data_IF_308749245892
#
_entry.id   IF_308749245892
#
_cell.length_a   1.000
_cell.length_b   1.000
_cell.length_c   1.000
_cell.angle_alpha   90.00
_cell.angle_beta   90.00
_cell.angle_gamma   90.00
#
_symmetry.space_group_name_H-M   'P 1'
#
loop_
_entity.id
_entity.type
_entity.pdbx_description
1 polymer ?
#
# COMPACT_ATOMS: atom_id res chain seq x y z
N UNK A 1 13.30 23.23 -8.17
CA UNK A 1 14.46 22.78 -8.25
C UNK A 1 14.36 21.36 -8.32
N UNK A 2 15.62 21.45 -9.50
CA UNK A 2 15.93 19.97 -9.65
C UNK A 2 16.77 19.05 -8.56
N UNK A 3 16.40 18.18 -8.39
CA UNK A 3 17.44 17.48 -7.77
C UNK A 3 19.17 17.27 -7.49
N UNK A 4 19.28 17.75 -8.99
CA UNK A 4 20.88 17.79 -8.99
C UNK A 4 20.94 19.62 -9.16
N UNK A 5 19.97 19.85 -8.48
CA UNK A 5 20.50 21.58 -7.98
C UNK A 5 21.18 21.31 -6.31
N UNK A 6 21.76 20.46 -5.84
CA UNK A 6 21.73 19.85 -4.64
C UNK A 6 22.52 20.39 -3.52
N UNK A 7 22.10 21.44 -2.74
CA UNK A 7 23.20 21.65 -1.12
C UNK A 7 24.43 21.53 -1.04
N UNK A 8 25.15 22.19 -2.10
CA UNK A 8 26.34 22.84 -1.95
C UNK A 8 27.20 23.48 -0.57
N UNK A 9 25.93 23.88 -0.06
CA UNK A 9 26.53 24.41 0.97
C UNK A 9 26.14 23.20 1.62
N UNK A 10 26.19 22.20 2.26
CA UNK A 10 25.62 21.37 3.44
C UNK A 10 27.36 21.05 3.42
N UNK A 11 28.26 20.75 2.79
CA UNK A 11 29.72 20.91 2.95
C UNK A 11 31.04 21.54 3.49
N UNK A 12 30.10 23.04 3.44
CA UNK A 12 30.54 23.92 4.43
C UNK A 12 29.96 24.01 5.94
N UNK A 13 29.21 23.23 5.94
CA UNK A 13 28.70 23.45 7.77
C UNK A 13 29.30 22.91 8.13
N UNK A 14 30.09 23.29 9.90
CA UNK A 14 30.61 22.92 11.02
C UNK A 14 30.15 21.25 11.06
N UNK A 15 30.98 20.26 11.22
CA UNK A 15 31.27 18.95 11.71
C UNK A 15 29.59 18.45 12.36
N UNK A 16 29.92 19.32 13.34
CA UNK A 16 28.44 18.70 14.45
C UNK A 16 27.29 19.25 13.81
N UNK A 17 27.34 20.46 12.79
CA UNK A 17 25.82 20.97 12.28
C UNK A 17 25.56 19.61 11.39
N UNK A 18 26.73 19.30 10.61
CA UNK A 18 25.82 18.27 9.33
C UNK A 18 26.24 16.81 10.29
N UNK A 19 26.63 16.54 11.11
CA UNK A 19 25.63 15.33 12.07
C UNK A 19 25.13 15.35 12.57
N UNK A 20 24.34 16.45 13.59
CA UNK A 20 22.98 16.70 13.90
C UNK A 20 22.18 16.98 12.46
N UNK A 21 22.24 17.67 11.44
CA UNK A 21 21.04 17.64 10.19
C UNK A 21 20.77 15.63 9.75
N UNK A 22 22.45 14.87 9.65
CA UNK A 22 22.17 13.62 9.21
C UNK A 22 21.29 13.04 10.35
N UNK A 23 21.90 13.25 11.56
CA UNK A 23 20.69 12.01 12.83
C UNK A 23 19.37 12.07 12.57
N UNK A 24 18.90 13.80 12.51
CA UNK A 24 17.77 14.47 12.45
C UNK A 24 16.89 13.70 10.83
N UNK A 25 17.73 13.75 9.94
CA UNK A 25 17.26 13.11 8.64
C UNK A 25 17.41 11.39 8.53
N UNK A 26 17.76 11.20 9.02
CA UNK A 26 18.10 9.79 9.63
C UNK A 26 16.94 9.30 10.57
N UNK A 27 16.44 9.89 11.73
CA UNK A 27 16.01 9.59 12.47
C UNK A 27 14.32 9.43 12.19
N UNK A 28 13.84 10.05 10.73
CA UNK A 28 12.96 9.82 10.31
C UNK A 28 12.80 8.29 9.26
N UNK A 29 12.13 7.32 9.92
CA UNK A 29 11.88 6.56 9.29
C UNK A 29 11.58 6.26 7.13
N UNK A 30 12.70 5.37 6.86
CA UNK A 30 12.44 5.60 5.35
C UNK A 30 12.04 4.19 4.99
N UNK A 31 12.21 4.21 3.66
CA UNK A 31 11.26 2.61 2.98
C UNK A 31 12.10 2.56 1.56
N UNK A 32 13.49 1.14 1.19
CA UNK A 32 13.80 1.55 0.36
C UNK A 32 13.40 0.17 -0.07
N UNK A 33 13.33 -0.06 -0.85
CA UNK A 33 12.62 -0.85 -2.09
C UNK A 33 14.29 -1.86 -2.93
N UNK A 34 13.99 -2.91 -2.99
CA UNK A 34 15.21 -3.65 -3.68
C UNK A 34 14.59 -4.15 -4.95
N UNK A 35 14.99 -3.21 -6.22
CA UNK A 35 14.75 -3.33 -7.50
C UNK A 35 15.65 -4.19 -8.59
N UNK A 36 15.14 -5.17 -9.61
CA UNK A 36 15.82 -5.63 -9.86
C UNK A 36 15.83 -4.84 -11.41
N UNK A 37 16.94 -5.08 -12.47
CA UNK A 37 16.62 -4.32 -13.43
C UNK A 37 16.14 -4.87 -14.66
N UNK A 38 16.04 -6.29 -14.27
CA UNK A 38 15.42 -7.10 -14.96
C UNK A 38 14.91 -8.31 -13.91
N UNK A 39 13.14 -8.87 -14.18
CA UNK A 39 13.42 -9.87 -13.59
C UNK A 39 14.24 -10.84 -13.33
N UNK A 40 14.32 -11.85 -12.38
CA UNK A 40 15.41 -12.33 -12.29
C UNK A 40 14.79 -13.50 -13.22
N UNK A 41 15.02 -14.83 -14.00
CA UNK A 41 14.97 -15.32 -14.32
C UNK A 41 14.24 -16.28 -13.58
N UNK A 42 12.61 -16.15 -14.27
CA UNK A 42 11.37 -17.37 -13.40
C UNK A 42 12.39 -18.83 -13.09
N UNK A 43 12.57 -19.45 -11.80
CA UNK A 43 13.22 -20.81 -11.30
C UNK A 43 12.22 -21.25 -12.36
N UNK A 44 12.66 -21.39 -13.45
CA UNK A 44 11.81 -22.18 -14.48
C UNK A 44 10.94 -23.57 -14.29
N UNK A 45 9.81 -22.99 -13.67
CA UNK A 45 8.76 -23.84 -13.63
C UNK A 45 8.66 -24.61 -15.17
N UNK A 46 8.99 -26.11 -15.21
CA UNK A 46 9.02 -26.80 -16.77
C UNK A 46 7.36 -27.03 -16.76
N UNK A 47 7.47 -26.35 -18.51
CA UNK A 47 5.73 -25.93 -18.56
C UNK A 47 4.95 -26.68 -18.85
N UNK A 48 5.36 -28.08 -18.06
CA UNK A 48 4.01 -28.97 -17.83
C UNK A 48 3.59 -28.93 -16.45
N UNK A 49 4.40 -28.36 -15.09
CA UNK A 49 4.21 -28.39 -14.03
C UNK A 49 3.24 -27.11 -13.29
N UNK A 50 2.56 -26.15 -14.08
CA UNK A 50 2.13 -24.93 -14.12
C UNK A 50 0.05 -25.74 -13.84
N UNK A 51 -0.14 -26.49 -12.59
CA UNK A 51 -1.51 -27.13 -12.02
C UNK A 51 -1.04 -28.30 -11.29
N UNK A 52 0.22 -28.89 -10.45
CA UNK A 52 -0.06 -29.84 -9.83
C UNK A 52 -0.05 -29.21 -8.44
N UNK A 53 -0.42 -30.22 -7.62
CA UNK A 53 -0.29 -29.68 -6.13
C UNK A 53 1.08 -29.73 -5.83
N UNK A 54 1.82 -29.61 -4.89
CA UNK A 54 3.17 -30.16 -4.51
C UNK A 54 3.37 -31.40 -3.84
N UNK A 55 1.66 -31.64 -3.35
CA UNK A 55 1.82 -33.19 -2.61
C UNK A 55 1.31 -33.84 -3.29
N UNK A 56 1.56 -33.79 -4.76
CA UNK A 56 1.06 -35.19 -5.71
C UNK A 56 2.57 -35.33 -6.27
N UNK A 57 3.47 -34.67 -6.57
CA UNK A 57 4.62 -34.87 -6.87
C UNK A 57 5.64 -36.02 -6.06
N UNK A 58 6.46 -37.07 -6.93
CA UNK A 58 7.20 -37.59 -6.48
C UNK A 58 8.45 -37.62 -5.85
N UNK A 59 9.10 -38.32 -5.24
CA UNK A 59 10.31 -37.98 -4.36
C UNK A 59 11.16 -37.33 -5.92
N UNK A 60 10.90 -38.31 -6.67
CA UNK A 60 12.20 -38.11 -8.05
C UNK A 60 11.91 -36.67 -8.43
N UNK A 61 10.72 -36.09 -8.92
CA UNK A 61 10.70 -34.86 -9.56
C UNK A 61 10.76 -33.80 -8.46
N UNK A 62 10.15 -34.35 -6.66
CA UNK A 62 11.10 -33.13 -6.28
C UNK A 62 12.72 -32.91 -5.94
N UNK A 63 13.16 -34.35 -6.30
CA UNK A 63 14.96 -34.18 -6.05
C UNK A 63 15.21 -33.35 -7.63
N UNK A 64 14.50 -33.88 -8.98
CA UNK A 64 15.41 -33.09 -10.10
C UNK A 64 14.59 -31.62 -9.97
N UNK A 65 13.50 -30.62 -9.22
CA UNK A 65 13.16 -29.67 -8.98
C UNK A 65 14.34 -28.78 -8.02
N UNK A 66 14.68 -29.77 -7.19
CA UNK A 66 15.74 -29.44 -6.22
C UNK A 66 17.13 -29.02 -7.16
N UNK A 67 17.52 -30.07 -8.00
CA UNK A 67 18.57 -29.85 -8.81
C UNK A 67 18.97 -28.84 -9.86
N UNK A 68 17.35 -28.33 -10.23
CA UNK A 68 17.55 -27.70 -11.32
C UNK A 68 17.11 -25.72 -10.42
N UNK A 69 17.27 -25.53 -8.80
CA UNK A 69 17.38 -24.66 -8.17
C UNK A 69 18.75 -24.27 -7.76
N UNK A 70 19.94 -25.33 -8.22
CA UNK A 70 20.80 -24.82 -7.50
C UNK A 70 22.23 -24.71 -8.87
N UNK A 71 21.66 -24.37 -10.36
CA UNK A 71 22.78 -23.76 -11.09
C UNK A 71 23.17 -22.78 -11.17
N UNK A 72 24.20 -22.39 -10.53
CA UNK A 72 25.15 -21.00 -10.57
C UNK A 72 25.21 -19.96 -11.53
N UNK A 73 23.81 -19.42 -12.20
CA UNK A 73 24.14 -17.78 -12.78
C UNK A 73 23.58 -17.41 -11.80
N UNK A 74 24.09 -16.84 -10.73
CA UNK A 74 23.13 -15.93 -10.33
C UNK A 74 23.05 -14.76 -11.06
N UNK A 75 21.80 -14.30 -10.55
CA UNK A 75 21.70 -12.58 -11.07
C UNK A 75 22.18 -11.52 -10.43
N UNK A 76 22.54 -10.77 -11.57
CA UNK A 76 23.18 -9.28 -11.40
C UNK A 76 22.63 -8.63 -9.63
N UNK A 77 23.36 -7.84 -8.85
CA UNK A 77 23.16 -8.16 -7.47
C UNK A 77 21.85 -7.22 -7.42
N UNK A 78 20.63 -6.58 -6.86
CA UNK A 78 19.55 -6.24 -6.89
C UNK A 78 20.70 -4.70 -6.70
N UNK A 79 19.83 -3.53 -7.47
CA UNK A 79 19.70 -1.93 -7.00
C UNK A 79 18.62 -1.95 -5.63
N UNK A 80 19.35 -0.94 -4.53
CA UNK A 80 18.68 -0.48 -3.40
C UNK A 80 17.97 0.81 -3.85
N UNK A 81 16.89 1.17 -4.49
CA UNK A 81 15.53 2.57 -4.43
C UNK A 81 15.11 2.57 -3.76
N UNK A 82 15.38 4.01 -3.17
CA UNK A 82 14.76 4.99 -2.69
C UNK A 82 13.43 4.79 -2.64
N UNK A 83 12.09 4.85 -1.92
CA UNK A 83 10.94 4.94 -2.56
C UNK A 83 10.12 5.63 -1.96
N UNK A 84 10.58 6.26 -0.67
CA UNK A 84 9.47 6.67 0.67
C UNK A 84 9.85 8.16 1.06
N UNK A 85 9.02 9.08 2.00
CA UNK A 85 8.54 10.09 2.15
C UNK A 85 9.90 11.24 2.34
N UNK A 86 11.14 10.82 3.39
CA UNK A 86 12.59 11.23 2.89
C UNK A 86 12.90 11.91 1.61
N UNK A 87 11.98 12.56 0.59
CA UNK A 87 12.96 12.89 -0.57
C UNK A 87 14.10 13.56 -0.76
N UNK A 88 14.10 14.29 0.71
CA UNK A 88 15.43 14.94 1.06
C UNK A 88 16.82 13.78 0.99
N UNK A 89 16.63 12.50 1.13
CA UNK A 89 17.55 12.01 1.54
C UNK A 89 17.98 11.39 0.13
N UNK A 90 17.11 11.38 -1.00
CA UNK A 90 17.61 11.17 -2.40
C UNK A 90 18.46 12.21 -2.65
N UNK A 91 18.24 13.25 -2.16
CA UNK A 91 19.29 14.52 -2.65
C UNK A 91 20.66 14.97 -2.15
N UNK A 92 21.01 14.15 -0.95
CA UNK A 92 21.67 14.00 0.15
C UNK A 92 23.02 12.71 -0.24
N UNK A 93 22.98 12.49 -1.39
CA UNK A 93 24.48 11.64 -2.36
C UNK A 93 24.94 13.02 -2.03
N UNK A 94 25.68 12.95 -0.87
CA UNK A 94 27.51 13.94 -0.42
C UNK A 94 28.46 13.81 -1.77
N UNK A 95 28.79 14.53 -2.33
CA UNK A 95 29.67 14.59 -3.32
C UNK A 95 31.13 13.51 -3.12
N UNK A 96 30.87 13.04 -2.11
CA UNK A 96 31.98 12.59 -1.73
C UNK A 96 32.01 10.45 -1.44
N UNK A 97 30.54 10.40 -1.07
CA UNK A 97 29.85 9.17 -1.46
C UNK A 97 30.39 8.72 -3.29
N UNK A 98 30.80 7.37 -3.25
CA UNK A 98 30.67 6.64 -4.44
C UNK A 98 29.15 7.07 -5.07
N UNK A 99 29.08 7.14 -5.91
CA UNK A 99 28.19 7.23 -6.49
C UNK A 99 27.46 5.59 -6.49
N UNK A 100 26.05 5.89 -5.85
CA UNK A 100 25.37 4.74 -5.34
C UNK A 100 25.71 4.50 -3.91
N UNK A 101 26.34 5.01 -3.13
CA UNK A 101 26.84 4.72 -1.76
C UNK A 101 25.54 5.82 -1.31
N UNK A 102 24.52 5.12 -0.40
CA UNK A 102 23.46 5.87 0.51
C UNK A 102 23.53 5.50 1.81
N UNK A 103 23.31 6.45 2.96
CA UNK A 103 23.53 6.34 4.27
C UNK A 103 21.59 5.62 4.72
N UNK A 104 22.25 4.53 5.18
CA UNK A 104 20.91 3.92 5.36
C UNK A 104 21.25 3.48 7.30
N UNK A 105 20.01 4.59 7.94
CA UNK A 105 19.98 3.75 9.26
C UNK A 105 19.14 2.87 9.37
N UNK A 106 19.88 1.48 9.62
CA UNK A 106 18.99 0.56 9.90
C UNK A 106 17.86 0.42 11.14
N UNK A 107 17.38 0.87 11.62
CA UNK A 107 17.35 0.88 12.91
C UNK A 107 15.72 1.70 12.38
N UNK A 108 16.10 2.75 11.55
CA UNK A 108 14.68 3.33 11.11
C UNK A 108 14.49 2.83 9.67
N UNK A 109 14.72 2.05 9.09
CA UNK A 109 14.52 1.71 7.57
C UNK A 109 14.05 0.44 7.38
N UNK A 110 12.95 0.35 6.82
CA UNK A 110 12.12 -0.74 6.05
C UNK A 110 13.07 -0.95 4.32
N UNK A 111 13.03 -2.42 4.43
CA UNK A 111 13.76 -2.83 3.33
C UNK A 111 12.20 -3.41 3.04
N UNK A 112 11.82 -3.37 1.79
CA UNK A 112 10.69 -3.49 0.86
C UNK A 112 11.53 -4.61 -0.06
N UNK A 113 10.92 -5.52 0.09
CA UNK A 113 11.78 -7.29 -0.63
C UNK A 113 10.98 -7.23 -1.88
N UNK A 114 9.76 -6.96 -2.04
CA UNK A 114 8.81 -7.12 -3.04
C UNK A 114 8.36 -8.03 -2.77
N UNK A 115 7.94 -9.16 -4.23
CA UNK A 115 7.84 -10.65 -4.47
C UNK A 115 8.65 -11.48 -3.65
N UNK A 116 8.43 -12.59 -2.94
CA UNK A 116 8.99 -13.91 -2.43
C UNK A 116 10.16 -14.38 -3.19
N UNK A 117 9.98 -14.08 -4.36
CA UNK A 117 11.47 -14.40 -5.45
C UNK A 117 12.89 -13.70 -5.81
N UNK A 118 12.09 -12.55 -5.38
CA UNK A 118 12.70 -11.21 -5.52
C UNK A 118 13.41 -10.98 -3.70
N UNK A 119 12.45 -11.18 -3.06
CA UNK A 119 12.89 -11.54 -1.56
C UNK A 119 14.47 -12.30 -1.20
N UNK A 120 14.20 -13.33 -1.84
CA UNK A 120 15.02 -14.49 -2.16
C UNK A 120 16.11 -13.96 -2.72
N UNK A 121 16.15 -13.61 -3.54
CA UNK A 121 17.51 -13.00 -4.73
C UNK A 121 17.87 -11.88 -3.56
N UNK A 122 16.99 -10.99 -3.50
CA UNK A 122 17.41 -9.80 -2.39
C UNK A 122 18.70 -10.09 -1.60
N UNK A 123 18.10 -11.22 -0.45
CA UNK A 123 18.68 -11.50 0.38
C UNK A 123 19.74 -12.47 0.25
N UNK A 124 20.10 -12.98 -0.49
CA UNK A 124 20.91 -13.79 -1.60
C UNK A 124 22.39 -12.57 -1.65
N UNK A 125 21.88 -11.60 -2.55
CA UNK A 125 22.65 -10.39 -2.82
C UNK A 125 23.51 -9.91 -1.53
N UNK A 126 22.33 -9.53 -0.40
CA UNK A 126 23.00 -8.33 0.67
C UNK A 126 23.64 -10.03 1.11
N UNK A 127 24.91 -9.32 1.48
CA UNK A 127 25.98 -10.03 2.59
C UNK A 127 25.69 -10.14 3.81
N UNK A 128 26.16 -10.93 4.57
CA UNK A 128 25.42 -11.89 5.99
C UNK A 128 25.47 -10.45 6.99
N UNK A 129 26.72 -9.64 6.55
CA UNK A 129 26.98 -8.44 7.72
C UNK A 129 25.67 -7.36 7.64
N UNK A 130 25.57 -7.59 6.28
CA UNK A 130 23.96 -6.24 6.14
C UNK A 130 22.79 -6.65 6.31
N UNK A 131 22.73 -8.42 6.31
CA UNK A 131 21.36 -8.76 6.55
C UNK A 131 20.99 -8.57 8.46
N UNK A 132 22.38 -9.03 9.23
CA UNK A 132 22.12 -8.81 10.67
C UNK A 132 21.59 -7.61 11.01
N UNK A 133 22.23 -6.86 10.49
CA UNK A 133 21.23 -4.89 11.22
C UNK A 133 20.29 -4.78 10.29
N UNK A 134 19.58 -5.28 9.21
CA UNK A 134 17.70 -5.58 9.33
C UNK A 134 16.83 -5.43 10.51
N UNK A 135 16.42 -4.54 10.69
CA UNK A 135 15.38 -4.64 11.66
C UNK A 135 14.28 -4.73 11.19
N UNK A 136 13.54 -3.89 9.86
CA UNK A 136 12.05 -4.22 9.52
C UNK A 136 12.01 -4.39 8.14
N UNK A 137 11.18 -5.27 8.06
CA UNK A 137 11.13 -5.85 6.44
C UNK A 137 9.40 -5.57 6.00
N UNK A 138 9.50 -5.40 4.82
CA UNK A 138 8.14 -5.69 3.87
C UNK A 138 8.10 -6.47 2.62
N UNK A 139 7.22 -7.37 3.36
CA UNK A 139 7.09 -8.06 1.90
C UNK A 139 5.66 -8.27 1.18
N UNK A 140 5.81 -8.73 -0.20
CA UNK A 140 4.74 -8.69 -1.07
C UNK A 140 4.07 -9.92 -0.91
N UNK A 141 3.00 -10.30 -0.58
CA UNK A 141 2.68 -11.57 -0.55
C UNK A 141 2.61 -12.39 -2.12
N UNK A 142 2.55 -13.36 -2.43
CA UNK A 142 2.35 -13.74 -4.11
C UNK A 142 1.40 -15.35 -3.47
N UNK A 143 2.24 -16.29 -2.68
CA UNK A 143 1.92 -17.26 -1.95
C UNK A 143 2.19 -17.53 -0.63
N UNK A 144 1.56 -18.32 0.22
CA UNK A 144 2.00 -18.57 1.37
C UNK A 144 3.45 -19.17 1.67
N UNK A 145 3.49 -20.66 0.91
CA UNK A 145 4.81 -21.01 0.76
C UNK A 145 5.86 -19.63 0.78
N UNK A 146 5.92 -19.47 -0.51
CA UNK A 146 6.62 -18.01 -0.58
C UNK A 146 7.22 -17.43 0.40
N UNK A 147 6.03 -16.70 1.06
CA UNK A 147 6.41 -16.21 2.26
C UNK A 147 7.05 -16.98 3.36
N UNK A 148 6.30 -18.21 3.85
CA UNK A 148 7.23 -19.16 4.66
C UNK A 148 8.37 -19.23 4.95
N UNK A 149 9.33 -19.38 3.09
CA UNK A 149 10.20 -19.34 2.84
C UNK A 149 11.20 -18.10 3.12
N UNK A 150 10.77 -17.54 2.61
CA UNK A 150 11.49 -16.00 2.81
C UNK A 150 11.46 -15.68 4.41
N UNK A 151 10.37 -15.67 5.18
CA UNK A 151 10.51 -15.91 6.76
C UNK A 151 11.45 -16.48 7.35
N UNK A 152 11.37 -18.37 6.73
CA UNK A 152 12.93 -18.75 7.79
C UNK A 152 14.04 -18.74 7.27
N UNK A 153 14.49 -17.81 5.82
CA UNK A 153 15.97 -17.56 5.64
C UNK A 153 15.56 -16.22 6.50
N UNK A 154 14.86 -14.86 6.77
CA UNK A 154 14.85 -13.82 7.83
C UNK A 154 15.20 -14.54 8.75
N UNK A 155 14.76 -15.56 9.42
CA UNK A 155 14.73 -15.60 10.78
C UNK A 155 16.38 -15.91 10.68
N UNK A 156 16.92 -16.93 9.87
CA UNK A 156 18.24 -17.42 9.89
C UNK A 156 19.05 -16.77 10.23
N UNK A 157 18.59 -15.58 8.78
CA UNK A 157 20.28 -14.66 8.61
C UNK A 157 20.06 -13.27 9.30
N UNK A 158 18.89 -13.00 9.79
CA UNK A 158 18.43 -11.47 10.33
C UNK A 158 18.36 -11.64 11.99
N UNK A 159 19.14 -11.77 12.98
CA UNK A 159 19.28 -11.96 14.31
C UNK A 159 18.17 -10.81 14.85
N UNK A 160 18.86 -9.40 13.76
CA UNK A 160 18.37 -8.16 14.69
C UNK A 160 16.89 -7.52 14.34
N UNK A 161 15.86 -8.68 13.87
CA UNK A 161 14.70 -8.70 12.92
C UNK A 161 13.43 -7.71 14.09
N UNK A 162 13.02 -7.04 14.02
CA UNK A 162 12.05 -6.89 14.84
C UNK A 162 10.32 -6.25 14.21
N UNK A 163 10.82 -6.90 12.98
CA UNK A 163 8.77 -6.36 12.27
C UNK A 163 8.98 -7.15 10.68
N UNK A 164 8.08 -7.66 10.66
CA UNK A 164 7.57 -8.04 9.23
C UNK A 164 6.30 -7.30 9.25
N UNK A 165 6.27 -6.83 7.71
CA UNK A 165 4.86 -6.09 7.29
C UNK A 165 4.58 -7.45 5.71
N UNK A 166 3.58 -7.79 5.91
CA UNK A 166 2.90 -8.36 4.82
C UNK A 166 2.19 -8.11 4.15
N UNK A 167 2.34 -7.47 2.89
CA UNK A 167 1.25 -6.32 2.60
C UNK A 167 0.07 -7.22 1.15
N UNK A 168 -1.12 -8.41 2.27
CA UNK A 168 -1.91 -8.78 1.83
C UNK A 168 -2.89 -8.04 0.21
N UNK A 169 -1.86 -8.51 -1.08
CA UNK A 169 -3.50 -8.07 -2.10
C UNK A 169 -4.45 -9.44 -1.66
N UNK A 170 -5.60 -8.68 -2.28
CA UNK A 170 -6.67 -9.06 -2.19
C UNK A 170 -6.44 -10.88 -3.09
N UNK A 171 -6.10 -12.30 -1.69
CA UNK A 171 -6.32 -13.33 -2.01
C UNK A 171 -7.23 -14.12 -3.05
N UNK A 172 -7.72 -13.58 -3.54
CA UNK A 172 -8.67 -13.85 -4.73
C UNK A 172 -8.75 -13.51 -6.05
N UNK A 173 -8.16 -14.51 -6.98
CA UNK A 173 -8.54 -14.79 -8.19
C UNK A 173 -7.57 -14.74 -9.39
N UNK A 174 -6.56 -15.13 -9.49
CA UNK A 174 -6.32 -15.44 -11.14
C UNK A 174 -4.62 -15.72 -11.30
N UNK A 175 -3.87 -16.18 -11.89
CA UNK A 175 -2.35 -16.17 -12.17
C UNK A 175 -2.42 -14.89 -13.93
N UNK A 176 -3.06 -14.49 -13.26
CA UNK A 176 -2.68 -12.98 -14.27
C UNK A 176 -1.40 -12.38 -13.91
N UNK A 177 -0.22 -12.54 -14.81
CA UNK A 177 0.97 -12.04 -14.51
C UNK A 177 0.75 -10.44 -14.01
N UNK A 178 0.67 -10.54 -12.62
CA UNK A 178 0.42 -9.63 -12.20
C UNK A 178 1.89 -7.97 -12.42
N UNK A 179 1.39 -7.42 -13.58
CA UNK A 179 2.32 -5.76 -13.79
C UNK A 179 3.28 -5.93 -12.74
N UNK A 180 4.53 -6.28 -12.88
CA UNK A 180 5.48 -5.57 -11.50
C UNK A 180 5.13 -4.04 -11.17
N UNK A 181 3.84 -4.00 -10.38
CA UNK A 181 3.94 -2.61 -9.89
C UNK A 181 5.09 -2.61 -8.65
N UNK A 182 5.32 -1.43 -8.86
CA UNK A 182 6.75 -1.21 -7.98
C UNK A 182 6.04 -0.45 -6.77
N UNK A 183 6.88 -0.22 -5.87
CA UNK A 183 5.85 -0.03 -4.80
C UNK A 183 5.66 1.41 -4.91
N UNK A 184 4.97 2.06 -4.64
CA UNK A 184 4.19 3.50 -4.63
C UNK A 184 4.73 4.15 -3.81
N UNK A 185 5.21 5.48 -4.28
CA UNK A 185 5.62 6.37 -2.97
C UNK A 185 4.74 6.53 -1.71
N UNK A 186 3.07 6.55 -1.97
CA UNK A 186 2.22 6.55 -1.01
C UNK A 186 2.18 5.14 0.00
N UNK A 187 2.36 4.21 -0.51
CA UNK A 187 2.30 2.69 -0.35
C UNK A 187 3.55 2.83 0.85
N UNK A 188 4.95 3.22 0.54
CA UNK A 188 6.16 3.61 1.15
C UNK A 188 6.33 4.22 2.62
N UNK A 189 5.47 5.26 2.20
CA UNK A 189 5.06 6.73 3.36
C UNK A 189 4.01 5.78 4.33
N UNK A 190 3.30 4.97 3.86
CA UNK A 190 2.08 4.06 4.83
C UNK A 190 3.05 2.88 5.60
N UNK A 191 4.12 2.34 4.79
CA UNK A 191 4.66 1.56 5.63
C UNK A 191 5.68 1.76 6.80
N UNK A 192 6.25 2.81 6.50
CA UNK A 192 7.21 3.88 7.48
C UNK A 192 6.54 4.43 8.79
N UNK A 193 5.09 4.12 8.57
CA UNK A 193 4.42 4.54 9.99
C UNK A 193 3.74 3.39 10.82
N UNK A 194 4.22 1.83 9.83
CA UNK A 194 4.12 0.75 11.02
C UNK A 194 4.31 0.60 11.70
N UNK A 195 5.78 0.38 11.71
CA UNK A 195 6.39 0.28 13.26
C UNK A 195 6.28 1.37 14.64
N UNK A 196 6.64 0.32 15.48
CA UNK A 196 5.88 1.34 16.86
C UNK A 196 4.80 2.09 16.81
N UNK A 197 3.82 1.27 15.44
CA UNK A 197 2.00 1.23 16.38
C UNK A 197 2.34 0.19 17.27
N UNK A 198 1.22 0.23 18.02
CA UNK A 198 1.12 -0.84 18.99
C UNK A 198 -0.09 -1.73 18.39
N UNK A 199 -0.42 -1.05 17.29
CA UNK A 199 -1.86 -2.14 16.22
C UNK A 199 -0.97 -3.26 16.02
N UNK A 200 -0.80 -4.52 16.95
CA UNK A 200 -0.47 -5.61 16.19
C UNK A 200 -1.38 -6.10 15.58
N UNK A 201 -1.46 -7.29 15.17
CA UNK A 201 -2.02 -8.24 14.09
C UNK A 201 -3.70 -8.15 14.44
N UNK A 202 -3.95 -7.80 14.92
CA UNK A 202 -5.41 -7.58 15.95
C UNK A 202 -6.43 -6.67 15.18
N UNK A 203 -5.85 -5.49 14.60
CA UNK A 203 -7.12 -5.12 14.03
C UNK A 203 -7.36 -5.05 12.64
N UNK A 204 -6.49 -6.16 11.75
CA UNK A 204 -7.00 -7.19 10.67
C UNK A 204 -7.35 -8.43 11.23
N UNK A 205 -7.92 -8.60 12.55
CA UNK A 205 -8.36 -9.91 12.91
C UNK A 205 -9.26 -10.38 12.39
N UNK A 206 -10.10 -10.33 11.49
CA UNK A 206 -11.15 -11.04 10.45
C UNK A 206 -10.85 -11.00 8.81
N UNK A 207 -9.60 -11.97 8.98
CA UNK A 207 -9.78 -12.78 7.89
C UNK A 207 -8.94 -13.80 8.46
N UNK A 208 -9.75 -14.74 8.58
CA UNK A 208 -9.32 -16.17 9.10
C UNK A 208 -7.92 -16.45 8.36
N UNK A 209 -7.69 -16.29 7.40
CA UNK A 209 -6.08 -16.56 7.22
C UNK A 209 -4.59 -15.70 7.69
N UNK A 210 -5.06 -14.33 7.95
CA UNK A 210 -4.23 -14.00 8.15
C UNK A 210 -3.25 -14.10 9.51
N UNK A 211 -4.38 -14.21 10.46
CA UNK A 211 -3.87 -14.57 11.96
C UNK A 211 -3.20 -16.09 11.78
N UNK A 212 -4.21 -17.01 10.77
CA UNK A 212 -3.43 -18.22 10.56
C UNK A 212 -1.92 -18.21 10.07
N UNK A 213 -1.74 -17.67 8.83
CA UNK A 213 -1.01 -17.07 8.35
C UNK A 213 0.34 -16.52 9.24
N UNK A 214 -0.50 -15.51 10.42
CA UNK A 214 0.88 -15.14 11.75
C UNK A 214 1.50 -16.47 11.97
N UNK A 215 0.21 -17.12 12.66
CA UNK A 215 0.65 -18.12 13.57
C UNK A 215 1.53 -19.34 13.07
N UNK A 216 1.40 -19.70 11.75
CA UNK A 216 2.31 -20.49 10.87
C UNK A 216 3.90 -19.71 10.64
N UNK A 217 3.72 -18.87 10.68
CA UNK A 217 5.62 -18.59 10.44
C UNK A 217 6.14 -18.15 11.78
N UNK A 218 5.42 -17.36 12.96
CA UNK A 218 5.60 -17.12 14.12
C UNK A 218 7.23 -18.44 14.93
N UNK A 219 6.48 -19.60 14.02
CA UNK A 219 7.55 -20.81 14.90
C UNK A 219 8.90 -20.91 14.26
N UNK A 220 9.40 -20.03 13.07
CA UNK A 220 10.85 -19.72 12.31
C UNK A 220 11.21 -18.98 13.08
N UNK A 221 10.87 -18.71 14.15
CA UNK A 221 11.70 -17.27 14.71
C UNK A 221 12.48 -17.77 15.98
N UNK A 222 11.64 -18.79 16.82
CA UNK A 222 12.12 -18.88 18.07
C UNK A 222 11.13 -18.48 19.21
N UNK A 223 12.36 -18.29 20.04
CA UNK A 223 11.55 -17.56 21.64
C UNK A 223 11.54 -15.91 20.92
N UNK A 224 11.57 -15.68 19.81
CA UNK A 224 12.20 -13.64 19.57
C UNK A 224 11.38 -13.44 18.51
N UNK A 225 10.17 -13.82 18.47
CA UNK A 225 9.51 -13.59 16.72
C UNK A 225 9.46 -11.72 16.00
N UNK A 226 9.41 -11.48 15.51
CA UNK A 226 9.17 -10.49 14.68
C UNK A 226 7.86 -10.17 15.42
N UNK A 227 7.52 -8.42 15.14
CA UNK A 227 6.11 -8.21 15.67
C UNK A 227 5.37 -8.17 13.88
N UNK A 228 4.39 -8.79 14.03
CA UNK A 228 3.78 -9.18 12.45
C UNK A 228 2.93 -7.85 12.27
N UNK A 229 2.85 -7.48 10.69
CA UNK A 229 1.98 -6.70 10.55
C UNK A 229 1.15 -6.94 9.43
N UNK A 230 0.27 -7.66 9.01
CA UNK A 230 -0.50 -7.64 8.10
C UNK A 230 -1.62 -6.55 7.29
N UNK A 231 -0.43 -5.87 5.97
CA UNK A 231 -1.47 -4.59 5.54
C UNK A 231 -2.52 -4.95 4.19
N UNK A 232 -3.68 -4.99 4.30
CA UNK A 232 -4.30 -5.05 3.33
C UNK A 232 -3.48 -4.26 1.98
N UNK A 233 -3.85 -4.28 1.10
CA UNK A 233 -3.95 -3.49 -0.55
C UNK A 233 -4.87 -2.48 -0.42
N UNK A 234 -4.30 -1.17 -0.71
CA UNK A 234 -5.47 0.04 -1.14
C UNK A 234 -6.60 -0.51 -1.48
N UNK A 235 -7.66 -0.59 -1.58
CA UNK A 235 -8.95 -0.76 -2.13
C UNK A 235 -8.66 -0.25 -3.26
N UNK A 236 -9.00 -0.34 -4.75
CA UNK A 236 -8.89 0.14 -5.89
C UNK A 236 -9.54 1.92 -5.66
N UNK A 237 -10.72 1.82 -4.87
CA UNK A 237 -11.27 2.67 -4.45
C UNK A 237 -10.77 4.02 -3.14
N UNK A 238 -10.39 3.32 -2.43
CA UNK A 238 -9.15 4.00 -1.80
C UNK A 238 -7.88 5.17 -2.71
N UNK A 239 -7.64 4.48 -3.87
CA UNK A 239 -6.67 4.66 -4.51
C UNK A 239 -7.18 5.77 -5.25
N UNK A 240 -8.73 5.38 -6.32
CA UNK A 240 -9.10 6.55 -6.91
C UNK A 240 -9.81 7.54 -6.27
N UNK A 241 -10.52 7.54 -5.23
CA UNK A 241 -10.50 8.44 -4.11
C UNK A 241 -9.52 9.06 -3.77
N UNK A 242 -8.39 8.93 -3.28
CA UNK A 242 -6.79 9.33 -3.43
C UNK A 242 -6.59 10.61 -4.40
N UNK A 243 -6.48 9.77 -5.86
CA UNK A 243 -6.50 10.27 -6.75
C UNK A 243 -7.34 11.21 -7.44
N UNK A 244 -8.73 11.30 -7.19
CA UNK A 244 -9.29 12.26 -7.68
C UNK A 244 -9.67 13.60 -6.18
N UNK A 245 -8.83 13.35 -5.51
CA UNK A 245 -9.06 14.51 -4.62
C UNK A 245 -7.45 15.57 -5.16
N UNK A 246 -6.31 14.78 -5.45
CA UNK A 246 -5.30 14.96 -5.75
C UNK A 246 -5.44 16.21 -7.21
N UNK A 247 -6.35 15.36 -7.92
CA UNK A 247 -6.68 15.92 -9.09
C UNK A 247 -7.32 17.44 -9.12
N UNK A 248 -8.64 17.44 -7.74
CA UNK A 248 -9.03 18.53 -7.35
C UNK A 248 -8.37 19.47 -6.95
N UNK A 249 -7.03 18.99 -6.24
CA UNK A 249 -5.93 19.77 -5.77
C UNK A 249 -5.42 21.10 -6.35
N UNK A 250 -5.20 20.38 -7.70
CA UNK A 250 -4.58 20.85 -9.06
C UNK A 250 -5.62 22.15 -9.88
N UNK A 251 -7.01 21.79 -9.32
CA UNK A 251 -8.14 22.96 -9.57
C UNK A 251 -8.02 24.05 -8.59
N UNK A 252 -7.37 25.18 -8.58
CA UNK A 252 -7.61 26.37 -7.65
C UNK A 252 -8.29 26.86 -7.46
N UNK A 253 -9.80 26.69 -8.13
CA UNK A 253 -11.12 27.22 -7.79
C UNK A 253 -12.03 26.41 -6.92
N UNK A 254 -11.47 24.96 -6.38
CA UNK A 254 -11.76 24.56 -5.39
C UNK A 254 -10.86 24.19 -4.25
N UNK A 255 -9.97 24.89 -4.19
CA UNK A 255 -8.65 24.81 -3.03
C UNK A 255 -9.36 24.85 -1.59
N UNK A 256 -10.26 26.05 -1.80
CA UNK A 256 -10.47 26.29 -0.53
C UNK A 256 -12.34 25.71 -0.02
N UNK A 257 -12.55 25.01 -0.87
CA UNK A 257 -13.94 23.90 -0.75
C UNK A 257 -13.48 22.78 -0.07
N UNK A 258 -14.37 22.34 1.06
CA UNK A 258 -14.54 21.13 2.08
C UNK A 258 -14.71 19.99 1.47
N UNK A 259 -13.98 19.18 1.55
CA UNK A 259 -14.32 17.75 0.97
C UNK A 259 -14.35 16.32 2.10
N UNK A 260 -15.20 15.98 1.93
CA UNK A 260 -15.49 14.63 3.42
C UNK A 260 -15.17 13.15 2.11
N UNK A 261 -14.85 11.99 2.27
CA UNK A 261 -14.77 10.54 1.76
C UNK A 261 -16.19 9.58 2.78
N UNK A 262 -16.97 9.54 2.24
CA UNK A 262 -18.59 8.93 2.32
C UNK A 262 -18.80 7.49 1.98
N UNK A 263 -19.44 6.94 2.19
CA UNK A 263 -20.05 5.84 1.70
C UNK A 263 -19.55 4.44 1.96
N UNK A 264 -19.12 3.79 0.81
CA UNK A 264 -18.58 2.53 1.05
C UNK A 264 -17.10 2.63 1.83
N UNK A 265 -16.23 3.27 0.61
CA UNK A 265 -14.72 3.48 1.03
C UNK A 265 -14.80 4.19 2.39
N UNK A 266 -15.92 4.80 3.39
CA UNK A 266 -15.79 5.37 4.56
C UNK A 266 -15.90 4.37 5.41
N UNK A 267 -17.15 3.77 5.15
CA UNK A 267 -17.37 2.47 5.79
C UNK A 267 -16.18 1.59 6.52
N UNK A 268 -15.86 1.51 5.10
CA UNK A 268 -14.75 0.06 5.22
C UNK A 268 -13.61 0.41 6.31
N UNK A 269 -13.52 1.71 6.62
CA UNK A 269 -12.28 2.30 7.36
C UNK A 269 -13.06 1.34 8.76
N UNK A 270 -13.84 1.54 9.11
CA UNK A 270 -14.30 1.33 10.24
C UNK A 270 -14.80 -0.03 10.57
N UNK A 271 -15.13 -1.22 9.19
CA UNK A 271 -15.19 -2.44 9.05
C UNK A 271 -14.58 -3.42 9.10
N UNK A 272 -14.44 -4.32 9.40
CA UNK A 272 -13.29 -5.75 10.17
C UNK A 272 -13.22 -6.13 8.25
N UNK A 273 -12.02 -6.70 8.01
CA UNK A 273 -11.84 -6.93 6.54
C UNK A 273 -12.62 -8.04 5.90
N UNK A 274 -13.26 -9.15 6.69
CA UNK A 274 -14.02 -10.09 6.10
C UNK A 274 -15.41 -9.31 5.73
N UNK A 275 -15.87 -8.51 6.16
CA UNK A 275 -17.02 -7.54 5.90
C UNK A 275 -16.44 -6.44 4.81
N UNK A 276 -15.28 -6.16 4.36
CA UNK A 276 -15.36 -5.48 3.11
C UNK A 276 -15.06 -6.38 1.90
N UNK A 277 -15.45 -7.56 2.03
CA UNK A 277 -15.86 -8.86 0.53
C UNK A 277 -17.13 -8.73 0.18
N UNK A 278 -17.26 -8.25 -0.94
CA UNK A 278 -18.65 -8.21 -1.91
C UNK A 278 -18.58 -9.80 -1.93
N UNK A 279 -20.10 -9.95 -1.96
CA UNK A 279 -20.10 -11.72 -2.41
C UNK A 279 -20.03 -11.79 -3.88
N UNK A 280 -19.28 -13.16 -4.18
CA UNK A 280 -18.65 -13.42 -5.37
C UNK A 280 -20.36 -13.29 -6.30
N UNK A 281 -19.88 -13.39 -7.67
CA UNK A 281 -20.65 -12.58 -8.27
C UNK A 281 -21.74 -11.54 -8.39
N UNK A 282 -21.15 -10.05 -7.67
CA UNK A 282 -21.92 -8.94 -8.10
C UNK A 282 -20.88 -8.53 -8.70
N UNK A 283 -21.29 -8.19 -9.95
CA UNK A 283 -20.41 -7.19 -10.99
C UNK A 283 -21.04 -5.64 -10.40
N UNK A 284 -20.53 -5.51 -9.05
CA UNK A 284 -21.02 -4.28 -8.26
C UNK A 284 -19.70 -3.35 -8.38
N UNK A 285 -20.43 -2.51 -8.94
CA UNK A 285 -19.24 -0.95 -9.44
C UNK A 285 -18.37 -0.41 -7.79
N UNK A 286 -17.77 -0.23 -7.51
CA UNK A 286 -16.95 0.39 -6.34
C UNK A 286 -17.75 1.73 -6.20
N UNK A 287 -18.22 2.60 -5.44
CA UNK A 287 -18.88 3.53 -5.33
C UNK A 287 -17.61 4.26 -4.11
N UNK A 288 -17.33 5.67 -4.57
CA UNK A 288 -16.39 6.81 -4.12
C UNK A 288 -17.56 7.76 -3.85
N UNK A 289 -17.85 8.18 -2.27
CA UNK A 289 -19.07 9.11 -2.23
C UNK A 289 -18.53 10.53 -1.84
N UNK A 290 -18.39 11.67 -2.22
CA UNK A 290 -17.73 13.07 -1.81
C UNK A 290 -18.95 13.94 -1.29
N UNK A 291 -18.80 14.31 0.15
CA UNK A 291 -19.53 15.19 0.67
C UNK A 291 -18.75 16.29 0.37
N UNK A 292 -19.11 17.64 -0.10
CA UNK A 292 -18.48 18.82 -0.83
C UNK A 292 -19.09 20.39 -0.30
N UNK A 293 -19.07 20.90 0.22
CA UNK A 293 -19.46 22.11 0.36
C UNK A 293 -19.53 23.30 -0.32
N UNK A 294 -20.05 22.91 -1.62
CA UNK A 294 -20.08 24.13 -2.74
C UNK A 294 -21.25 23.61 -3.69
N UNK A 295 -22.09 24.58 -3.46
CA UNK A 295 -23.83 24.53 -3.76
C UNK A 295 -24.19 24.16 -5.29
N UNK A 296 -22.99 24.61 -6.01
CA UNK A 296 -22.76 24.69 -7.18
C UNK A 296 -22.32 23.79 -8.09
N UNK A 297 -21.63 22.96 -7.41
CA UNK A 297 -20.40 21.77 -7.81
C UNK A 297 -21.20 20.85 -7.83
N UNK A 298 -21.89 19.51 -7.78
CA UNK A 298 -22.26 18.57 -8.58
C UNK A 298 -21.78 18.52 -10.42
N UNK A 299 -22.77 19.55 -10.88
CA UNK A 299 -22.18 19.63 -12.70
C UNK A 299 -21.55 20.45 -12.70
N UNK A 300 -20.93 21.57 -11.89
CA UNK A 300 -19.38 22.13 -12.53
C UNK A 300 -18.15 21.56 -12.37
N UNK A 301 -18.31 20.91 -11.32
CA UNK A 301 -16.89 20.05 -11.22
C UNK A 301 -16.80 19.15 -11.61
N UNK A 302 -18.26 18.24 -11.81
CA UNK A 302 -17.99 17.09 -12.99
C UNK A 302 -17.57 17.65 -14.36
N UNK A 303 -18.14 18.97 -14.77
CA UNK A 303 -17.49 19.39 -15.93
C UNK A 303 -16.31 19.90 -16.18
N UNK A 304 -15.99 20.25 -15.42
CA UNK A 304 -14.55 20.40 -15.15
C UNK A 304 -13.30 19.21 -15.27
N UNK A 305 -13.94 18.41 -14.28
CA UNK A 305 -13.29 16.84 -14.11
C UNK A 305 -12.79 16.36 -15.31
N UNK A 306 -14.36 16.17 -15.93
CA UNK A 306 -14.03 15.92 -17.56
C UNK A 306 -13.66 16.61 -18.54
N UNK A 307 -13.39 18.04 -18.49
CA UNK A 307 -12.67 18.91 -19.60
C UNK A 307 -10.98 18.59 -19.52
N UNK A 308 -10.62 18.46 -18.57
CA UNK A 308 -9.18 17.99 -18.28
C UNK A 308 -8.19 17.38 -19.59
N UNK A 309 -7.40 17.43 -19.47
CA UNK A 309 -6.34 16.88 -20.72
C UNK A 309 -6.21 15.56 -20.24
N UNK A 310 -6.27 14.56 -20.90
CA UNK A 310 -6.41 12.96 -20.51
C UNK A 310 -7.23 12.77 -19.26
N UNK A 311 -8.08 13.56 -19.11
CA UNK A 311 -9.14 12.93 -17.45
C UNK A 311 -9.19 11.74 -17.53
N UNK A 312 -9.07 11.31 -16.71
CA UNK A 312 -9.13 9.55 -16.35
C UNK A 312 -10.71 9.79 -15.76
N UNK A 313 -11.71 10.75 -15.72
CA UNK A 313 -12.65 10.81 -15.76
C UNK A 313 -14.00 10.45 -16.53
N UNK A 314 -14.58 9.61 -16.59
CA UNK A 314 -15.60 10.05 -17.87
C UNK A 314 -16.96 9.69 -17.26
N UNK A 315 -18.17 10.36 -18.40
CA UNK A 315 -19.47 10.76 -17.77
C UNK A 315 -20.37 9.50 -18.83
N UNK A 316 -21.10 8.57 -18.29
CA UNK A 316 -21.92 7.52 -18.78
C UNK A 316 -23.13 7.82 -18.42
N UNK A 317 -24.51 6.94 -19.02
CA UNK A 317 -25.62 6.79 -19.09
C UNK A 317 -26.10 6.79 -17.13
N UNK A 318 -25.16 5.55 -16.65
CA UNK A 318 -25.04 5.06 -15.76
C UNK A 318 -24.86 5.09 -14.26
N UNK A 319 -24.05 6.61 -14.28
CA UNK A 319 -23.04 7.32 -13.53
C UNK A 319 -21.91 8.24 -14.08
N UNK A 320 -20.93 8.89 -12.85
CA UNK A 320 -19.58 9.47 -13.38
C UNK A 320 -18.43 8.38 -12.59
N UNK A 321 -17.88 8.17 -13.05
CA UNK A 321 -16.73 7.31 -12.96
C UNK A 321 -15.30 7.81 -12.89
N UNK A 322 -14.63 7.33 -12.35
CA UNK A 322 -13.11 7.55 -12.35
C UNK A 322 -12.59 6.23 -12.95
N UNK A 323 -10.96 6.14 -13.76
CA UNK A 323 -10.75 5.05 -14.55
C UNK A 323 -9.40 4.60 -13.39
N UNK A 324 -8.89 3.92 -13.22
CA UNK A 324 -7.77 3.67 -12.22
C UNK A 324 -7.20 2.58 -12.83
N UNK A 325 -5.86 2.52 -13.39
CA UNK A 325 -5.49 1.09 -13.99
C UNK A 325 -6.30 -0.09 -14.30
N UNK A 326 -7.40 0.83 -15.24
CA UNK A 326 -8.35 -0.36 -15.99
C UNK A 326 -9.64 -0.64 -15.36
N UNK A 327 -9.57 -0.65 -14.17
CA UNK A 327 -10.32 -0.57 -13.15
C UNK A 327 -11.03 0.51 -13.34
N UNK A 328 -12.44 0.52 -12.95
CA UNK A 328 -13.83 1.32 -13.01
C UNK A 328 -14.43 1.69 -11.79
N UNK A 329 -14.20 2.93 -10.96
CA UNK A 329 -15.20 3.61 -9.46
C UNK A 329 -16.16 4.07 -9.84
N UNK A 330 -17.21 3.81 -9.50
CA UNK A 330 -18.26 5.63 -9.92
C UNK A 330 -17.72 6.37 -8.82
N UNK A 331 -18.00 7.53 -9.26
CA UNK A 331 -17.76 8.54 -7.93
C UNK A 331 -19.14 9.50 -8.52
N UNK A 332 -19.59 9.45 -7.04
CA UNK A 332 -20.64 10.37 -6.81
C UNK A 332 -20.30 11.86 -5.31
N UNK A 333 -20.83 12.73 -6.08
CA UNK A 333 -20.40 13.83 -5.48
C UNK A 333 -21.92 14.45 -5.14
N UNK A 334 -21.92 14.47 -3.47
CA UNK A 334 -23.19 15.27 -2.97
C UNK A 334 -22.73 16.36 -2.62
N UNK A 335 -23.48 17.60 -2.71
CA UNK A 335 -23.26 18.98 -2.51
C UNK A 335 -24.02 18.93 -0.71
N UNK A 336 -23.27 19.65 0.18
CA UNK A 336 -23.02 19.73 1.55
C UNK A 336 -24.69 20.04 1.74
N UNK A 337 -25.68 20.83 1.10
CA UNK A 337 -26.78 21.16 1.46
C UNK A 337 -27.44 20.09 1.47
N UNK A 338 -26.92 19.06 0.90
CA UNK A 338 -28.18 17.42 0.06
C UNK A 338 -27.62 16.43 1.52
N UNK A 339 -26.36 16.93 2.10
CA UNK A 339 -26.37 16.24 3.75
C UNK A 339 -27.08 17.09 4.79
N UNK A 340 -27.20 16.19 5.75
CA UNK A 340 -27.94 16.81 6.94
C UNK A 340 -27.28 18.30 7.85
N UNK A 341 -25.55 17.63 7.58
CA UNK A 341 -24.68 18.75 7.84
C UNK A 341 -23.58 18.40 7.51
N UNK A 342 -22.12 19.65 7.38
CA UNK A 342 -20.85 18.94 6.79
C UNK A 342 -20.17 18.48 7.71
N UNK A 343 -19.92 17.07 7.58
CA UNK A 343 -19.23 16.61 8.64
C UNK A 343 -17.88 17.11 9.36
N UNK A 344 -17.88 16.87 10.43
CA UNK A 344 -16.74 17.17 11.34
C UNK A 344 -15.39 16.83 10.50
N UNK A 345 -15.31 15.66 10.04
CA UNK A 345 -14.00 15.27 9.54
C UNK A 345 -13.49 16.02 7.86
N UNK A 346 -14.27 16.89 7.51
CA UNK A 346 -13.91 17.51 6.35
C UNK A 346 -12.87 18.49 6.22
N UNK A 347 -12.13 18.21 5.51
CA UNK A 347 -10.70 19.30 4.95
C UNK A 347 -11.18 19.68 3.75
N UNK A 348 -10.29 20.99 4.14
CA UNK A 348 -9.99 22.07 2.89
C UNK A 348 -9.37 21.14 2.17
N UNK A 349 -9.62 20.80 0.57
CA UNK A 349 -9.36 20.25 -0.51
C UNK A 349 -8.20 20.31 -0.75
N UNK A 350 -7.35 21.77 -0.49
CA UNK A 350 -5.79 22.38 -0.61
C UNK A 350 -5.40 21.82 0.70
N UNK A 351 -5.93 21.22 1.69
CA UNK A 351 -4.85 20.94 2.64
C UNK A 351 -5.03 19.60 3.12
N UNK A 352 -5.50 18.56 2.44
CA UNK A 352 -5.86 17.15 2.29
C UNK A 352 -4.24 16.54 2.30
N UNK A 353 -3.82 15.91 2.91
CA UNK A 353 -2.69 15.38 2.85
C UNK A 353 -2.78 14.08 2.38
N UNK A 354 -1.41 13.51 1.34
CA UNK A 354 -1.07 12.86 0.42
C UNK A 354 -1.62 11.11 1.33
N UNK A 355 -2.69 10.18 0.87
CA UNK A 355 -2.76 9.02 1.53
C UNK A 355 -4.11 9.13 2.85
N UNK A 356 -3.87 10.53 2.94
CA UNK A 356 -5.25 10.51 4.58
C UNK A 356 -6.05 11.56 3.97
N UNK A 357 -7.11 10.45 3.71
CA UNK A 357 -8.49 10.79 3.10
C UNK A 357 -9.48 11.25 4.32
N UNK A 358 -10.14 12.66 4.04
CA UNK A 358 -10.92 13.12 5.34
C UNK A 358 -11.98 12.37 5.04
N UNK A 359 -12.37 10.97 5.88
CA UNK A 359 -13.20 10.62 5.99
C UNK A 359 -14.58 11.03 7.09
N UNK A 360 -15.47 10.59 6.81
CA UNK A 360 -16.84 10.65 7.75
C UNK A 360 -16.53 10.00 8.88
N UNK A 361 -16.58 11.07 9.99
CA UNK A 361 -16.28 10.02 11.75
C UNK A 361 -17.56 9.64 11.42
N UNK A 362 -17.40 8.26 12.55
CA UNK A 362 -18.28 7.00 13.15
C UNK A 362 -20.22 7.82 12.78
N UNK A 363 -19.89 8.58 13.77
CA UNK A 363 -21.29 9.70 13.92
C UNK A 363 -21.88 10.13 12.62
N UNK A 364 -21.15 11.31 11.97
CA UNK A 364 -21.34 11.35 10.86
C UNK A 364 -21.82 10.61 9.40
N UNK A 365 -21.19 9.21 10.08
CA UNK A 365 -21.33 7.97 9.10
C UNK A 365 -22.99 7.38 9.12
N UNK A 366 -22.98 7.49 10.77
CA UNK A 366 -24.13 6.69 11.38
C UNK A 366 -25.85 7.76 10.51
N UNK A 367 -25.70 8.99 10.48
CA UNK A 367 -26.07 10.03 10.22
C UNK A 367 -26.44 10.06 8.91
N UNK A 368 -24.75 10.01 7.89
CA UNK A 368 -25.30 9.98 6.56
C UNK A 368 -25.89 8.76 5.86
N UNK A 369 -26.05 7.51 6.12
CA UNK A 369 -27.21 6.45 6.41
C UNK A 369 -28.51 6.14 6.67
N UNK A 370 -28.37 7.03 7.99
CA UNK A 370 -29.76 7.67 8.15
C UNK A 370 -30.72 8.58 7.18
N UNK A 371 -30.36 8.94 6.74
CA UNK A 371 -30.10 10.13 5.57
C UNK A 371 -30.78 9.50 4.06
N UNK A 372 -29.95 8.56 3.92
CA UNK A 372 -30.10 7.97 2.53
C UNK A 372 -31.19 6.78 2.63
N UNK A 373 -30.96 6.20 3.76
CA UNK A 373 -32.41 4.69 4.12
C UNK A 373 -33.53 5.90 3.88
N UNK A 374 -33.80 6.60 4.56
CA UNK A 374 -34.98 7.37 4.69
C UNK A 374 -35.59 8.63 3.82
N UNK A 375 -34.87 8.51 2.52
CA UNK A 375 -34.99 9.44 1.09
C UNK A 375 -34.96 8.30 0.06
N UNK A 376 -34.74 7.52 0.22
CA UNK A 376 -34.93 6.28 -0.80
C UNK A 376 -33.99 5.87 -1.79
N UNK A 377 -32.83 6.18 -1.69
CA UNK A 377 -32.14 5.61 -2.74
C UNK A 377 -32.26 4.25 -2.74
N UNK A 378 -31.96 3.65 -4.00
CA UNK A 378 -31.75 1.79 -4.38
C UNK A 378 -30.46 1.62 -4.31
N UNK A 379 -29.43 2.42 -3.50
CA UNK A 379 -27.72 2.71 -3.29
C UNK A 379 -27.72 1.58 -2.08
N UNK A 380 -29.14 1.39 -1.47
CA UNK A 380 -28.75 0.20 -0.36
C UNK A 380 -29.11 -1.29 -0.40
N UNK A 381 -29.17 -1.50 -1.96
CA UNK A 381 -28.93 -3.05 -2.33
C UNK A 381 -27.74 -3.77 -2.36
N UNK A 382 -26.31 -2.95 -2.79
CA UNK A 382 -25.35 -2.83 -2.00
C UNK A 382 -24.30 -2.73 -0.75
N UNK A 383 -25.11 -2.55 0.09
CA UNK A 383 -25.08 -2.51 1.12
C UNK A 383 -25.29 -3.41 1.84
N UNK A 384 -24.75 -4.22 2.45
CA UNK A 384 -24.62 -5.99 2.72
C UNK A 384 -25.32 -5.79 4.41
N UNK A 385 -26.61 -5.89 3.95
CA UNK A 385 -27.74 -6.02 5.00
C UNK A 385 -28.09 -5.44 6.35
N UNK A 386 -29.12 -5.68 6.74
CA UNK A 386 -29.46 -4.74 8.20
C UNK A 386 -28.65 -5.22 9.68
N UNK A 387 -27.80 -6.37 8.99
CA UNK A 387 -26.80 -6.35 10.39
C UNK A 387 -25.66 -5.57 10.42
N UNK A 388 -25.26 -4.66 9.91
CA UNK A 388 -24.17 -3.55 10.00
C UNK A 388 -24.47 -2.57 10.80
N UNK A 389 -25.94 -2.10 11.46
CA UNK A 389 -26.24 -1.52 11.74
C UNK A 389 -26.02 -1.23 13.79
N UNK A 390 -25.67 -2.41 13.63
CA UNK A 390 -25.23 -2.71 15.25
C UNK A 390 -23.81 -1.92 15.34
N UNK A 391 -22.84 -1.78 14.45
CA UNK A 391 -21.61 -1.82 14.51
C UNK A 391 -20.94 0.15 14.34
N UNK A 392 -21.89 0.91 14.47
CA UNK A 392 -22.14 2.02 14.08
C UNK A 392 -22.49 2.76 14.94
#
# INVERSE_FOLDING_TARGET
>A
MSATESFTLFGNLPTELRLTIWSEALSIRSVWAAVFDKDPPSPGTPPDLAGYDTDDLDPEQLAELRANLETPVGPPPPAMAYVGPASYLAGLACGESRPGAYWVDPENTIVYLGRAPHARATLDALGADKLRQIRHVALRPCRYWSIAQACRRLAKECPALQTIIIHCDQLGVVDEPAVSEDLSPELAAYYATIPGSSIGVGDCSEMFDDVQLVWSLEPYFGDSPPTFHVVPSPSPARNAATDAIRILQGLTEFSHARVAVAGEVALWRYLPQERRRRPEGVDSIINIDFIIDIDSVPKTMKQKLLSLPGSPFVQEARGFFYNHGGNRVRVEITAAWQSSHMPAGALEIGNVQGGNLPYLSRADLKEYRNFYVKYGAEVTRGYAGAKDADLV
#
